data_IF_876437438328
#
_entry.id   IF_876437438328
#
_cell.length_a   1.000
_cell.length_b   1.000
_cell.length_c   1.000
_cell.angle_alpha   90.00
_cell.angle_beta   90.00
_cell.angle_gamma   90.00
#
_symmetry.space_group_name_H-M   'P 1'
#
loop_
_entity.id
_entity.type
_entity.pdbx_description
1 polymer ?
#
# COMPACT_ATOMS: atom_id res chain seq x y z
N UNK A 1 -28.76 -13.69 -6.42
CA UNK A 1 -27.97 -12.17 -5.75
C UNK A 1 -26.93 -11.90 -7.29
N UNK A 2 -27.46 -10.93 -7.72
CA UNK A 2 -26.29 -10.35 -8.89
C UNK A 2 -25.50 -9.43 -8.34
N UNK A 3 -24.23 -9.92 -8.02
CA UNK A 3 -23.06 -9.42 -8.09
C UNK A 3 -23.00 -7.77 -8.01
N UNK A 4 -22.88 -6.82 -7.12
CA UNK A 4 -22.44 -5.91 -7.74
C UNK A 4 -20.69 -5.44 -8.54
N UNK A 5 -20.41 -5.03 -9.40
CA UNK A 5 -19.74 -5.54 -10.17
C UNK A 5 -19.05 -4.34 -9.82
N UNK A 6 -17.57 -4.01 -9.81
CA UNK A 6 -16.84 -3.09 -9.19
C UNK A 6 -16.17 -2.44 -10.29
N UNK A 7 -16.87 -0.63 -10.66
CA UNK A 7 -16.42 -0.32 -11.33
C UNK A 7 -15.22 -0.08 -11.30
N UNK A 8 -13.99 -0.22 -11.48
CA UNK A 8 -12.88 -0.28 -11.50
C UNK A 8 -12.05 0.46 -13.00
N UNK A 9 -11.41 1.96 -12.67
CA UNK A 9 -10.39 1.97 -14.06
C UNK A 9 -8.77 1.10 -13.74
N UNK A 10 -9.03 0.22 -14.44
CA UNK A 10 -7.72 -0.75 -13.51
C UNK A 10 -6.25 0.18 -13.67
N UNK A 11 -6.45 1.14 -15.01
CA UNK A 11 -5.06 1.66 -15.07
C UNK A 11 -4.25 2.65 -14.42
N UNK A 12 -5.88 3.13 -14.11
CA UNK A 12 -5.62 4.18 -13.22
C UNK A 12 -5.51 3.65 -11.58
N UNK A 13 -5.83 3.03 -11.30
CA UNK A 13 -5.39 2.22 -10.34
C UNK A 13 -4.16 1.30 -9.90
N UNK A 14 -3.92 0.88 -10.97
CA UNK A 14 -2.17 0.13 -11.15
C UNK A 14 -1.36 1.55 -11.07
N UNK A 15 -1.57 2.42 -11.80
CA UNK A 15 -0.54 3.82 -11.55
C UNK A 15 -0.64 4.38 -10.57
N UNK A 16 -1.93 4.85 -9.72
CA UNK A 16 -1.74 5.42 -8.67
C UNK A 16 -1.33 4.30 -7.11
N UNK A 17 -1.38 2.74 -7.25
CA UNK A 17 -0.92 2.14 -6.59
C UNK A 17 0.84 1.85 -6.56
N UNK A 18 1.20 1.96 -7.98
CA UNK A 18 2.70 2.02 -8.40
C UNK A 18 3.20 3.55 -7.57
N UNK A 19 2.44 4.70 -7.86
CA UNK A 19 2.99 6.10 -7.57
C UNK A 19 2.64 6.05 -5.70
N UNK A 20 2.21 5.33 -5.42
CA UNK A 20 2.05 5.40 -3.34
C UNK A 20 2.99 4.33 -3.32
N UNK A 21 3.78 3.21 -3.77
CA UNK A 21 4.48 2.64 -3.67
C UNK A 21 5.73 3.41 -4.03
N UNK A 22 6.37 4.02 -4.83
CA UNK A 22 7.24 4.98 -4.76
C UNK A 22 7.37 5.58 -3.73
N UNK A 23 6.10 6.21 -3.82
CA UNK A 23 6.47 7.46 -2.36
C UNK A 23 7.03 6.76 -0.80
N UNK A 24 6.10 5.37 -1.02
CA UNK A 24 6.84 4.94 0.29
C UNK A 24 8.29 5.08 0.47
N UNK A 25 8.71 3.99 -0.72
CA UNK A 25 10.57 3.84 -1.00
C UNK A 25 10.99 5.74 -0.47
N UNK A 26 10.53 6.63 -1.47
CA UNK A 26 10.95 7.88 -0.98
C UNK A 26 11.10 8.48 0.26
N UNK A 27 9.67 8.27 1.01
CA UNK A 27 9.71 8.49 2.42
C UNK A 27 10.72 7.70 3.25
N UNK A 28 10.83 6.42 3.07
CA UNK A 28 11.92 5.21 3.79
C UNK A 28 13.38 5.69 3.39
N UNK A 29 13.89 6.43 2.16
CA UNK A 29 14.92 7.13 1.90
C UNK A 29 15.04 8.41 2.65
N UNK A 30 14.28 9.29 2.93
CA UNK A 30 14.28 10.49 3.74
C UNK A 30 14.62 10.16 5.42
N UNK A 31 13.50 9.35 5.51
CA UNK A 31 13.67 8.95 7.00
C UNK A 31 15.43 7.86 6.95
N UNK A 32 16.35 7.56 6.15
CA UNK A 32 17.42 7.09 6.29
C UNK A 32 18.56 7.93 6.26
N UNK A 33 18.80 9.24 5.38
CA UNK A 33 18.92 10.36 4.92
C UNK A 33 19.05 11.63 6.30
N UNK A 34 18.09 11.56 6.54
CA UNK A 34 17.36 12.61 6.98
C UNK A 34 17.50 12.37 9.00
N UNK A 35 16.77 11.53 8.97
CA UNK A 35 16.51 11.08 10.54
C UNK A 35 17.59 10.27 11.30
N UNK A 36 18.41 9.28 10.34
CA UNK A 36 19.45 8.98 10.96
C UNK A 36 20.83 9.75 12.05
N UNK A 37 20.59 10.97 11.16
CA UNK A 37 21.82 11.90 11.48
C UNK A 37 21.24 12.54 12.54
N UNK A 38 20.11 12.97 12.66
CA UNK A 38 19.15 13.35 14.16
C UNK A 38 19.01 12.04 15.14
N UNK A 39 18.93 10.81 14.89
CA UNK A 39 19.09 9.65 15.62
C UNK A 39 20.73 9.89 16.17
N UNK A 40 21.30 10.27 15.36
CA UNK A 40 22.63 10.18 15.94
C UNK A 40 23.14 11.20 16.97
N UNK A 41 22.79 12.00 16.31
CA UNK A 41 22.86 13.97 17.34
C UNK A 41 22.47 13.59 18.29
N UNK A 42 21.25 13.17 18.49
CA UNK A 42 20.41 12.79 19.76
C UNK A 42 21.30 11.99 20.73
N UNK A 43 21.82 10.73 20.02
CA UNK A 43 23.05 9.70 20.86
C UNK A 43 24.32 10.53 21.68
N UNK A 44 24.39 11.69 21.14
CA UNK A 44 25.79 12.69 21.35
C UNK A 44 25.23 13.68 22.32
N UNK A 45 23.88 13.66 22.76
CA UNK A 45 23.37 14.48 23.81
C UNK A 45 23.95 16.31 23.74
N UNK A 46 23.80 16.77 22.74
CA UNK A 46 24.52 18.44 22.00
C UNK A 46 24.15 19.11 22.78
N UNK A 47 23.23 19.20 23.60
CA UNK A 47 22.53 20.19 24.67
C UNK A 47 23.38 20.30 26.00
N UNK A 48 24.75 19.52 25.62
CA UNK A 48 25.22 19.57 27.39
C UNK A 48 24.83 18.35 28.48
N UNK A 49 25.65 18.73 29.70
CA UNK A 49 25.33 17.36 30.91
C UNK A 49 24.73 17.89 31.80
N UNK A 50 24.86 19.23 31.68
CA UNK A 50 23.90 19.80 33.02
C UNK A 50 22.98 19.28 33.61
N UNK A 51 22.20 20.29 34.04
CA UNK A 51 20.60 19.44 34.49
C UNK A 51 19.59 20.52 33.81
N UNK A 52 19.64 21.32 32.97
CA UNK A 52 19.20 21.70 31.78
C UNK A 52 19.25 20.74 30.81
N UNK A 53 20.57 20.38 30.06
CA UNK A 53 20.49 19.11 29.29
C UNK A 53 20.18 18.09 29.94
N UNK A 54 19.99 17.76 30.43
CA UNK A 54 20.12 16.38 31.25
C UNK A 54 18.13 16.31 31.43
N UNK A 55 17.36 17.67 31.90
CA UNK A 55 15.92 17.71 31.75
C UNK A 55 15.53 17.67 30.17
N UNK A 56 15.99 18.51 29.20
CA UNK A 56 16.09 18.78 27.81
C UNK A 56 15.99 16.97 26.82
N UNK A 57 16.85 16.49 27.80
CA UNK A 57 17.33 14.67 26.78
C UNK A 57 16.08 14.24 27.31
N UNK A 58 15.57 14.15 28.36
CA UNK A 58 14.51 13.44 28.84
C UNK A 58 13.59 13.26 27.81
N UNK A 59 12.98 14.59 27.49
CA UNK A 59 11.72 14.75 26.86
C UNK A 59 12.62 14.93 25.13
N UNK A 60 13.32 15.39 25.07
CA UNK A 60 13.85 14.72 23.45
C UNK A 60 13.75 13.47 23.10
N UNK A 61 14.60 12.14 24.43
CA UNK A 61 14.49 11.10 23.65
C UNK A 61 13.22 10.42 23.13
N UNK A 62 12.62 10.45 24.05
CA UNK A 62 10.56 9.52 23.64
C UNK A 62 10.27 10.42 22.67
N UNK A 63 10.06 11.80 22.53
CA UNK A 63 9.42 12.30 21.30
C UNK A 63 10.73 11.90 20.02
N UNK A 64 11.81 11.93 20.25
CA UNK A 64 12.29 11.63 18.70
C UNK A 64 12.26 10.03 18.19
N UNK A 65 12.26 8.99 19.36
CA UNK A 65 11.89 8.15 19.24
C UNK A 65 10.63 7.23 18.97
N UNK A 66 9.88 7.91 19.15
CA UNK A 66 8.29 8.14 18.24
C UNK A 66 8.35 8.59 17.25
N UNK A 67 8.76 9.63 16.92
CA UNK A 67 8.68 10.34 15.84
C UNK A 67 9.43 9.41 14.31
N UNK A 68 10.83 8.57 15.11
CA UNK A 68 11.80 8.19 14.07
C UNK A 68 11.02 6.36 13.97
N UNK A 69 10.16 5.94 14.68
CA UNK A 69 9.57 5.16 14.57
C UNK A 69 8.58 4.97 13.91
N UNK A 70 7.52 6.20 13.46
CA UNK A 70 6.37 6.93 13.14
C UNK A 70 6.95 6.82 11.67
N UNK A 71 7.70 7.51 11.95
CA UNK A 71 8.05 8.27 10.10
C UNK A 71 8.92 6.52 9.57
N UNK A 72 9.74 5.28 9.56
CA UNK A 72 9.76 4.90 9.73
C UNK A 72 8.25 3.58 8.98
N UNK A 73 7.64 3.48 10.00
CA UNK A 73 6.36 2.78 9.73
C UNK A 73 5.64 3.36 8.57
N UNK A 74 5.40 4.73 8.51
CA UNK A 74 4.74 5.78 7.25
C UNK A 74 5.35 5.14 5.67
N UNK A 75 6.74 5.11 5.66
CA UNK A 75 7.33 4.86 4.29
C UNK A 75 6.78 3.41 3.96
N UNK A 76 6.71 2.28 5.36
CA UNK A 76 6.64 1.00 4.91
C UNK A 76 5.11 0.43 4.31
N UNK A 77 4.15 1.14 5.23
CA UNK A 77 2.93 1.02 4.63
C UNK A 77 2.50 1.39 3.71
N UNK A 78 2.85 2.44 2.98
CA UNK A 78 3.07 3.11 2.06
C UNK A 78 3.15 2.39 0.94
N UNK A 79 4.86 2.11 0.74
CA UNK A 79 5.26 1.09 0.25
C UNK A 79 4.33 -0.20 -0.02
N UNK A 80 3.93 -0.71 0.75
CA UNK A 80 3.61 -2.22 1.00
C UNK A 80 2.09 -2.01 0.63
N UNK A 81 0.77 -1.01 0.63
CA UNK A 81 -0.35 -0.58 0.12
C UNK A 81 0.04 -0.34 -1.36
N UNK A 82 0.83 0.21 -1.97
CA UNK A 82 0.88 0.51 -3.25
C UNK A 82 1.44 -0.36 -3.98
N UNK A 83 2.38 -1.44 -3.23
CA UNK A 83 2.01 -3.12 -3.90
C UNK A 83 0.83 -4.08 -3.69
N UNK A 84 0.41 -3.89 -2.78
CA UNK A 84 -1.27 -4.60 -2.70
C UNK A 84 -2.26 -4.43 -3.88
N UNK A 85 -2.21 -2.75 -3.49
CA UNK A 85 -3.37 -2.19 -4.62
C UNK A 85 -2.69 -3.26 -6.15
N UNK A 86 -1.89 -2.51 -6.43
CA UNK A 86 -1.07 -3.12 -7.93
C UNK A 86 -1.69 -4.53 -8.07
N UNK A 87 -1.10 -5.31 -7.39
CA UNK A 87 -1.45 -7.00 -7.36
C UNK A 87 -2.77 -7.26 -7.44
N UNK A 88 -3.37 -6.46 -6.15
CA UNK A 88 -4.74 -7.29 -6.58
C UNK A 88 -5.91 -6.34 -7.59
N UNK A 89 -5.42 -5.30 -8.42
CA UNK A 89 -6.12 -5.09 -9.06
C UNK A 89 -6.14 -5.56 -10.94
N UNK A 90 -4.30 -6.00 -10.63
CA UNK A 90 -4.16 -7.10 -11.74
C UNK A 90 -5.06 -8.56 -11.93
N UNK A 91 -4.63 -8.81 -10.33
CA UNK A 91 -5.45 -10.33 -10.02
C UNK A 91 -6.84 -10.00 -10.33
N UNK A 92 -7.72 -9.29 -10.39
CA UNK A 92 -9.40 -8.74 -10.77
C UNK A 92 -9.15 -9.35 -11.87
N UNK A 93 -8.68 -7.88 -12.76
CA UNK A 93 -8.78 -7.83 -14.27
C UNK A 93 -8.71 -9.47 -14.99
N UNK A 94 -7.11 -9.95 -14.52
CA UNK A 94 -7.09 -11.69 -14.83
C UNK A 94 -8.01 -12.49 -14.65
N UNK A 95 -8.99 -12.63 -13.73
CA UNK A 95 -9.98 -13.61 -13.07
C UNK A 95 -10.80 -12.66 -14.27
N UNK A 96 -11.19 -11.52 -14.56
CA UNK A 96 -12.34 -11.04 -15.00
C UNK A 96 -12.41 -11.55 -16.44
N UNK A 97 -11.27 -11.61 -17.03
CA UNK A 97 -10.50 -11.77 -18.79
C UNK A 97 -10.66 -13.29 -18.77
N UNK A 98 -10.49 -14.28 -17.46
CA UNK A 98 -10.10 -15.33 -17.86
C UNK A 98 -12.23 -16.02 -17.59
N UNK A 99 -12.67 -15.46 -16.99
CA UNK A 99 -14.65 -15.44 -16.56
C UNK A 99 -14.88 -15.42 -18.29
N UNK A 100 -14.46 -14.01 -18.60
CA UNK A 100 -15.39 -13.81 -19.93
C UNK A 100 -14.58 -14.71 -21.24
N UNK A 101 -13.67 -15.33 -21.16
CA UNK A 101 -12.95 -15.89 -21.71
C UNK A 101 -14.00 -17.70 -22.21
N UNK A 102 -14.04 -18.33 -20.61
CA UNK A 102 -14.73 -19.53 -20.64
C UNK A 102 -16.37 -19.07 -20.96
N UNK A 103 -16.96 -18.02 -20.55
CA UNK A 103 -18.78 -17.82 -20.92
C UNK A 103 -18.49 -17.67 -22.13
N UNK A 104 -17.64 -17.31 -22.93
CA UNK A 104 -17.45 -17.44 -24.31
C UNK A 104 -17.76 -18.29 -25.31
N UNK A 105 -17.10 -19.75 -24.87
CA UNK A 105 -16.84 -20.82 -24.68
C UNK A 105 -18.27 -21.71 -24.28
N UNK A 106 -19.12 -21.34 -23.82
CA UNK A 106 -20.29 -21.89 -23.68
C UNK A 106 -21.21 -21.86 -24.74
N UNK A 107 -21.45 -22.85 -25.58
CA UNK A 107 -22.43 -22.80 -26.82
C UNK A 107 -23.99 -22.62 -25.87
N UNK A 108 -24.06 -21.80 -26.90
CA UNK A 108 -26.33 -21.22 -26.58
C UNK A 108 -26.30 -22.30 -27.21
N UNK A 109 -26.81 -23.12 -25.87
CA UNK A 109 -27.83 -24.19 -26.14
C UNK A 109 -29.12 -23.49 -26.33
N UNK A 110 -29.79 -23.26 -27.64
CA UNK A 110 -30.94 -23.12 -28.40
C UNK A 110 -31.65 -23.87 -27.96
N UNK A 111 -32.61 -23.59 -26.79
CA UNK A 111 -33.72 -24.52 -26.10
C UNK A 111 -34.85 -24.45 -27.35
N UNK A 112 -34.75 -25.43 -27.92
CA UNK A 112 -35.92 -26.05 -28.92
C UNK A 112 -37.17 -26.18 -28.07
N UNK A 113 -38.08 -25.30 -27.95
CA UNK A 113 -39.34 -25.66 -27.13
C UNK A 113 -40.54 -26.30 -27.86
N UNK A 114 -40.03 -27.25 -29.21
CA UNK A 114 -41.02 -27.51 -29.97
C UNK A 114 -40.56 -29.31 -30.19
N UNK A 115 -40.42 -29.92 -28.71
CA UNK A 115 -40.61 -31.50 -29.10
C UNK A 115 -41.89 -32.16 -28.22
N UNK A 116 -42.94 -32.45 -29.11
CA UNK A 116 -44.31 -33.14 -28.52
C UNK A 116 -43.67 -34.54 -28.42
N UNK A 117 -43.78 -34.58 -27.26
CA UNK A 117 -43.77 -36.32 -26.79
C UNK A 117 -45.24 -37.17 -27.76
N UNK A 118 -44.47 -38.15 -28.69
CA UNK A 118 -45.58 -39.05 -28.65
C UNK A 118 -46.17 -40.03 -27.63
#
# INVERSE_FOLDING_TARGET
MAGEGIWLDADRARRGGGDLAATGKAVTAARRETGDPIAAAGGRRPWGRDDIGAAFDKHYQGYAETLLRAWELLGRSLEGLGSDVVRSVTATVETDLSNARDLGKIPHQRHNPHRPWR
#
